data_IF_854201370087
#
_entry.id   IF_854201370087
#
_cell.length_a   1.000
_cell.length_b   1.000
_cell.length_c   1.000
_cell.angle_alpha   90.00
_cell.angle_beta   90.00
_cell.angle_gamma   90.00
#
_symmetry.space_group_name_H-M   'P 1'
#
loop_
_entity.id
_entity.type
_entity.pdbx_description
1 polymer ?
#
# COMPACT_ATOMS: atom_id res chain seq x y z
N UNK A 1 6.62 23.88 -10.30
CA UNK A 1 6.27 23.72 -8.80
C UNK A 1 6.57 22.13 -8.45
N UNK A 2 7.35 21.88 -7.98
CA UNK A 2 7.21 20.19 -7.69
C UNK A 2 6.35 19.89 -6.80
N UNK A 3 5.55 18.71 -6.60
CA UNK A 3 4.64 18.41 -5.45
C UNK A 3 4.99 16.90 -5.23
N UNK A 4 5.11 16.42 -4.21
CA UNK A 4 5.07 14.93 -3.60
C UNK A 4 5.56 14.86 -2.33
N UNK A 5 6.24 13.98 -1.93
CA UNK A 5 6.40 13.26 -0.97
C UNK A 5 7.44 14.00 -0.14
N UNK A 6 7.05 14.06 1.28
CA UNK A 6 8.06 15.44 1.63
C UNK A 6 8.79 14.39 2.97
N UNK A 7 7.72 13.57 3.41
CA UNK A 7 8.05 12.59 4.97
C UNK A 7 7.14 11.39 4.66
N UNK A 8 7.88 10.65 4.99
CA UNK A 8 7.62 9.00 4.86
C UNK A 8 7.55 8.18 6.04
N UNK A 9 6.03 7.70 6.95
CA UNK A 9 6.47 7.01 8.07
C UNK A 9 5.51 5.62 7.56
N UNK A 10 6.90 4.69 8.98
CA UNK A 10 6.05 3.10 8.80
C UNK A 10 5.58 2.34 10.41
N UNK A 11 4.33 1.96 10.53
CA UNK A 11 4.17 1.08 11.09
C UNK A 11 3.75 0.33 11.83
N UNK A 12 4.07 -0.95 12.07
CA UNK A 12 3.61 -2.07 12.37
C UNK A 12 3.13 -2.89 13.28
N UNK A 13 2.05 -4.17 13.70
CA UNK A 13 2.26 -4.58 15.41
C UNK A 13 3.43 -5.24 15.71
N UNK A 14 3.70 -5.32 16.83
CA UNK A 14 4.15 -6.00 17.58
C UNK A 14 4.67 -6.97 17.37
N UNK A 15 3.71 -7.85 17.33
CA UNK A 15 3.31 -9.41 17.28
C UNK A 15 3.52 -9.98 15.78
N UNK A 16 4.44 -10.75 15.91
CA UNK A 16 5.14 -11.39 14.48
C UNK A 16 4.28 -12.91 14.64
N UNK A 17 3.86 -13.66 13.18
CA UNK A 17 4.05 -14.64 12.91
C UNK A 17 5.04 -15.65 12.03
N UNK A 18 5.63 -16.21 12.38
CA UNK A 18 6.49 -17.07 11.25
C UNK A 18 5.92 -17.65 10.29
N UNK A 19 6.18 -18.12 9.15
CA UNK A 19 5.50 -18.94 8.44
C UNK A 19 5.50 -20.32 8.88
N UNK A 20 6.75 -20.58 9.00
CA UNK A 20 7.57 -21.88 9.52
C UNK A 20 6.68 -22.19 10.92
N UNK A 21 6.37 -22.09 11.56
CA UNK A 21 5.55 -21.96 12.94
C UNK A 21 3.97 -22.32 12.51
N UNK A 22 3.43 -21.33 11.07
CA UNK A 22 2.24 -21.61 10.82
C UNK A 22 2.30 -22.81 9.57
N UNK A 23 3.22 -23.52 9.12
CA UNK A 23 3.33 -24.06 8.10
C UNK A 23 3.63 -25.66 8.97
N UNK A 24 3.56 -25.78 10.65
CA UNK A 24 3.64 -26.77 11.06
C UNK A 24 2.04 -27.10 11.86
N UNK A 25 2.05 -25.84 12.23
CA UNK A 25 0.11 -25.81 12.42
C UNK A 25 -0.39 -26.20 11.75
N UNK A 26 -0.35 -25.94 10.34
CA UNK A 26 -1.22 -26.25 9.39
C UNK A 26 -1.13 -27.96 8.94
N UNK A 27 -0.34 -28.35 9.00
CA UNK A 27 0.46 -29.55 8.82
C UNK A 27 0.79 -29.54 7.03
N UNK A 28 1.50 -28.47 6.75
CA UNK A 28 1.56 -28.23 5.29
C UNK A 28 3.34 -27.85 5.40
N UNK A 29 4.37 -27.88 4.17
CA UNK A 29 5.11 -28.09 3.72
C UNK A 29 5.49 -26.05 4.33
N UNK A 30 6.56 -25.82 4.44
CA UNK A 30 6.92 -24.64 4.89
C UNK A 30 7.47 -23.67 3.72
N UNK A 31 8.05 -24.75 2.76
CA UNK A 31 8.34 -23.90 1.19
C UNK A 31 6.87 -23.62 0.54
N UNK A 32 5.84 -23.67 0.36
CA UNK A 32 4.69 -23.58 0.37
C UNK A 32 4.67 -21.92 0.85
N UNK A 33 4.86 -21.62 1.78
CA UNK A 33 5.25 -19.77 2.37
C UNK A 33 6.15 -19.23 1.87
N UNK A 34 7.55 -19.98 1.97
CA UNK A 34 8.64 -19.00 2.23
C UNK A 34 9.56 -18.77 0.41
N UNK A 35 9.35 -20.18 -0.32
CA UNK A 35 9.44 -19.89 -1.85
C UNK A 35 8.20 -19.86 -2.56
N UNK A 36 6.90 -20.28 -2.22
CA UNK A 36 5.61 -20.21 -2.89
C UNK A 36 4.84 -18.86 -2.94
N UNK A 37 4.95 -18.22 -1.55
CA UNK A 37 4.55 -17.09 -1.65
C UNK A 37 5.77 -15.91 -1.44
N UNK A 38 7.08 -16.35 -1.21
CA UNK A 38 8.13 -15.22 -0.81
C UNK A 38 7.49 -14.45 0.63
N UNK A 39 6.85 -15.34 1.57
CA UNK A 39 6.54 -15.06 2.56
C UNK A 39 7.30 -15.61 4.04
N UNK A 40 7.85 -14.85 4.68
CA UNK A 40 8.93 -14.90 6.18
C UNK A 40 8.23 -15.01 7.40
N UNK A 41 7.07 -14.13 7.52
CA UNK A 41 6.31 -14.48 8.66
C UNK A 41 5.30 -12.99 7.73
N UNK A 42 4.20 -12.70 9.06
CA UNK A 42 3.45 -11.79 9.12
C UNK A 42 3.24 -11.20 10.34
N UNK A 43 2.36 -9.90 9.94
CA UNK A 43 2.29 -9.06 11.55
C UNK A 43 1.09 -9.66 12.16
N UNK A 44 0.57 -9.71 13.22
CA UNK A 44 -0.28 -10.02 14.06
C UNK A 44 -0.88 -8.79 14.84
N UNK A 45 -2.18 -8.27 14.70
CA UNK A 45 -2.73 -6.95 15.90
C UNK A 45 -2.76 -7.73 17.03
N UNK A 46 -2.87 -7.53 18.12
CA UNK A 46 -3.47 -7.69 19.35
C UNK A 46 -4.76 -6.80 19.39
N UNK A 47 -5.64 -7.42 20.46
CA UNK A 47 -7.23 -6.52 20.74
C UNK A 47 -6.48 -4.96 21.00
N UNK A 48 -5.57 -4.48 21.58
CA UNK A 48 -5.43 -2.92 21.52
C UNK A 48 -4.61 -2.44 20.08
N UNK A 49 -4.40 -2.85 19.63
CA UNK A 49 -4.05 -2.43 18.41
C UNK A 49 -5.06 -2.64 17.04
N UNK A 50 -5.94 -1.41 16.33
CA UNK A 50 -6.06 -1.10 15.12
C UNK A 50 -5.58 0.18 14.07
N UNK A 51 -6.48 0.31 12.94
CA UNK A 51 -6.28 0.90 12.00
C UNK A 51 -5.68 2.65 12.55
N UNK A 52 -6.47 2.68 13.36
CA UNK A 52 -6.11 4.14 14.17
C UNK A 52 -5.17 4.42 15.07
N UNK A 53 -4.63 3.30 15.63
CA UNK A 53 -3.46 3.62 16.50
C UNK A 53 -1.97 3.26 15.44
N UNK A 54 -2.52 2.57 14.47
CA UNK A 54 -1.02 2.34 13.59
C UNK A 54 -1.10 3.22 12.68
N UNK A 55 -1.86 3.88 12.12
CA UNK A 55 -2.08 5.27 11.26
C UNK A 55 -1.16 6.58 12.24
N UNK A 56 -1.68 6.32 13.69
CA UNK A 56 -1.25 7.84 14.37
C UNK A 56 0.59 7.03 14.67
N UNK A 57 0.79 6.29 15.18
CA UNK A 57 1.68 5.64 15.46
C UNK A 57 2.76 6.11 14.18
N UNK A 58 2.45 5.90 12.52
CA UNK A 58 3.50 5.88 11.53
C UNK A 58 3.51 7.60 11.35
N UNK A 59 2.40 7.99 11.77
CA UNK A 59 2.55 9.69 11.54
C UNK A 59 3.34 10.49 12.34
N UNK A 60 3.21 9.84 14.02
CA UNK A 60 3.58 10.76 14.81
C UNK A 60 5.17 10.75 14.66
N UNK A 61 6.16 9.63 14.09
CA UNK A 61 7.26 9.47 14.10
C UNK A 61 7.76 10.57 12.83
N UNK A 62 7.41 11.12 12.02
CA UNK A 62 7.52 11.81 10.96
C UNK A 62 6.85 13.33 11.22
N UNK A 63 6.05 13.95 12.18
CA UNK A 63 5.76 14.79 12.39
C UNK A 63 5.86 15.88 13.67
N UNK A 64 6.39 17.02 13.16
CA UNK A 64 6.66 18.22 13.93
C UNK A 64 5.70 18.81 13.88
N UNK A 65 5.45 20.23 15.20
CA UNK A 65 4.60 20.99 15.70
C UNK A 65 4.47 21.71 14.88
N UNK A 66 5.35 22.02 14.00
CA UNK A 66 5.36 22.96 12.39
C UNK A 66 4.67 22.02 11.26
N UNK A 67 4.75 21.15 10.63
CA UNK A 67 3.77 20.26 10.52
C UNK A 67 2.58 20.43 10.56
N UNK A 68 2.10 19.58 11.95
CA UNK A 68 0.59 19.81 12.62
C UNK A 68 0.05 20.73 12.65
N UNK A 69 0.98 22.23 12.62
CA UNK A 69 -0.31 23.82 12.32
C UNK A 69 0.10 24.03 10.43
N UNK A 70 0.30 23.42 9.90
CA UNK A 70 0.54 23.51 8.32
C UNK A 70 -0.73 22.41 7.74
N UNK A 71 -0.60 21.27 7.93
CA UNK A 71 -1.69 20.36 7.24
C UNK A 71 -2.97 20.74 8.07
N UNK A 72 -3.60 20.96 6.46
CA UNK A 72 -4.90 21.52 6.80
C UNK A 72 -6.37 20.07 6.08
N UNK A 73 -5.16 19.07 5.71
CA UNK A 73 -5.79 17.99 5.17
C UNK A 73 -5.45 16.71 6.20
N UNK A 74 -6.04 15.80 6.44
CA UNK A 74 -5.82 14.50 6.60
C UNK A 74 -6.58 13.36 5.95
N UNK A 75 -6.61 12.64 5.51
CA UNK A 75 -6.63 11.25 4.00
C UNK A 75 -6.51 9.87 4.95
N UNK A 76 -7.24 9.30 5.55
CA UNK A 76 -6.78 7.94 6.17
C UNK A 76 -7.48 6.99 5.10
N UNK A 77 -6.85 5.95 3.83
CA UNK A 77 -6.94 5.48 3.10
C UNK A 77 -6.77 4.34 3.80
N UNK A 78 -8.26 3.51 3.79
CA UNK A 78 -8.47 1.98 4.51
C UNK A 78 -9.80 1.31 4.05
N UNK A 79 -9.47 -0.03 3.63
CA UNK A 79 -10.50 -1.51 3.54
C UNK A 79 -10.82 -1.78 4.80
N UNK A 80 -10.62 -1.34 6.02
CA UNK A 80 -10.87 -1.90 7.39
C UNK A 80 -11.15 -1.13 8.20
N UNK A 81 -12.03 -0.06 8.15
CA UNK A 81 -12.45 1.06 8.36
C UNK A 81 -13.46 0.35 9.61
N UNK A 82 -13.21 1.12 10.97
CA UNK A 82 -13.94 0.75 11.85
C UNK A 82 -15.06 1.35 12.40
N UNK A 83 -15.47 2.58 11.45
CA UNK A 83 -17.21 3.12 11.93
C UNK A 83 -17.81 3.20 10.36
N UNK A 84 -19.05 3.30 10.35
CA UNK A 84 -19.80 3.04 8.95
C UNK A 84 -19.82 5.15 8.56
N UNK A 85 -19.89 5.78 9.83
CA UNK A 85 -20.06 7.05 9.42
C UNK A 85 -18.92 8.20 9.74
N UNK A 86 -18.39 7.98 11.08
CA UNK A 86 -17.46 8.67 11.60
C UNK A 86 -15.99 8.30 10.84
N UNK A 87 -15.46 9.12 10.18
CA UNK A 87 -13.93 8.67 9.31
C UNK A 87 -12.75 8.35 10.76
N UNK A 88 -12.24 7.32 10.22
CA UNK A 88 -10.67 6.92 11.06
C UNK A 88 -9.73 8.46 10.92
N UNK A 89 -10.16 9.02 9.79
CA UNK A 89 -8.99 10.31 10.05
C UNK A 89 -8.96 11.66 11.26
N UNK A 90 -10.82 11.50 11.33
CA UNK A 90 -11.07 12.54 12.59
C UNK A 90 -10.31 11.90 13.91
N UNK A 91 -10.17 10.42 14.36
CA UNK A 91 -9.51 10.06 15.20
C UNK A 91 -8.03 10.12 15.62
N UNK A 92 -7.86 9.80 14.16
CA UNK A 92 -5.95 10.24 13.65
C UNK A 92 -5.92 11.46 14.26
N UNK A 93 -6.30 12.09 13.16
CA UNK A 93 -6.52 14.08 13.55
C UNK A 93 -6.36 14.44 14.91
N UNK A 94 -6.86 14.27 16.08
CA UNK A 94 -7.08 14.31 17.48
C UNK A 94 -5.97 13.65 17.90
N UNK A 95 -5.93 12.40 18.18
CA UNK A 95 -3.73 11.94 18.73
C UNK A 95 -3.00 12.62 18.09
N UNK A 96 -2.88 13.20 17.25
CA UNK A 96 -2.07 13.61 16.78
C UNK A 96 -1.51 15.51 16.90
N UNK A 97 -2.89 15.69 17.51
CA UNK A 97 -2.77 17.27 17.72
C UNK A 97 -2.53 18.07 16.81
N UNK A 98 -3.22 17.72 15.26
CA UNK A 98 -3.02 18.42 13.97
C UNK A 98 -4.33 19.40 14.88
N UNK A 99 -3.57 21.24 14.08
CA UNK A 99 -4.63 22.03 14.03
C UNK A 99 -6.26 22.12 13.53
N UNK A 100 -7.25 22.68 14.14
CA UNK A 100 -8.68 22.13 14.18
C UNK A 100 -9.17 22.47 13.11
N UNK A 101 -8.31 23.24 11.84
CA UNK A 101 -8.97 23.62 10.34
C UNK A 101 -8.60 22.70 9.78
N UNK A 102 -8.25 22.05 9.91
CA UNK A 102 -7.85 21.04 9.10
C UNK A 102 -9.33 20.12 8.37
N UNK A 103 -9.37 19.89 7.49
CA UNK A 103 -10.37 18.73 6.46
C UNK A 103 -9.87 17.27 7.08
N UNK A 104 -10.37 16.27 7.55
CA UNK A 104 -10.57 15.13 7.84
C UNK A 104 -11.20 14.19 7.27
N UNK A 105 -10.54 13.04 6.65
CA UNK A 105 -12.16 12.18 5.98
C UNK A 105 -11.38 10.84 5.45
N UNK A 106 -11.80 9.64 5.24
CA UNK A 106 -11.40 8.37 5.30
C UNK A 106 -11.98 8.36 3.39
N UNK A 107 -11.13 7.97 3.02
CA UNK A 107 -10.84 6.89 1.41
C UNK A 107 -10.68 5.94 1.18
N UNK A 108 -12.11 5.32 0.85
CA UNK A 108 -12.11 4.13 0.47
C UNK A 108 -12.43 3.59 -1.34
N UNK A 109 -11.36 2.65 -1.60
CA UNK A 109 -11.47 2.02 -3.00
C UNK A 109 -10.94 0.39 -2.85
N UNK A 110 -11.17 0.06 -2.56
CA UNK A 110 -9.82 -1.15 -1.83
C UNK A 110 -8.32 -0.98 -1.70
N UNK A 111 -7.37 -1.72 -2.74
CA UNK A 111 -6.01 -1.12 -2.35
C UNK A 111 -5.76 -0.12 -2.81
N UNK A 112 -6.60 0.23 -3.23
CA UNK A 112 -6.17 1.47 -4.60
C UNK A 112 -6.62 3.35 -3.86
N UNK A 113 -7.23 3.26 -2.31
CA UNK A 113 -7.70 4.35 -1.81
C UNK A 113 -6.14 4.98 -1.17
N UNK A 114 -5.19 4.51 -0.89
CA UNK A 114 -4.10 5.26 -0.52
C UNK A 114 -3.38 6.00 -1.86
N UNK A 115 -3.59 5.56 -3.34
CA UNK A 115 -2.89 5.86 -4.59
C UNK A 115 -4.20 7.13 -5.32
N UNK A 116 -5.43 7.45 -4.93
CA UNK A 116 -6.28 8.09 -5.01
C UNK A 116 -5.94 9.22 -4.13
N UNK A 117 -5.87 8.74 -2.95
CA UNK A 117 -5.37 9.80 -1.93
C UNK A 117 -3.99 10.87 -2.11
N UNK A 118 -3.32 10.17 -2.76
CA UNK A 118 -1.89 11.12 -2.86
C UNK A 118 -2.41 12.13 -4.37
N UNK A 119 -3.25 11.47 -5.44
CA UNK A 119 -3.45 12.26 -6.27
C UNK A 119 -4.27 13.51 -6.15
N UNK A 120 -5.33 12.98 -5.26
CA UNK A 120 -6.09 14.10 -4.29
C UNK A 120 -5.38 15.21 -3.53
N UNK A 121 -4.41 15.07 -2.68
CA UNK A 121 -3.36 15.46 -2.28
C UNK A 121 -2.45 16.15 -2.84
N UNK A 122 -1.60 15.84 -4.39
CA UNK A 122 -1.62 16.38 -5.15
C UNK A 122 -2.19 17.51 -5.52
N UNK A 123 -3.02 17.48 -6.07
CA UNK A 123 -4.18 18.56 -6.49
C UNK A 123 -4.60 19.55 -5.61
N UNK A 124 -4.51 19.29 -4.42
CA UNK A 124 -5.14 20.15 -3.02
C UNK A 124 -3.42 21.18 -2.83
N UNK A 125 -2.81 20.63 -2.68
CA UNK A 125 -0.86 21.10 -2.35
C UNK A 125 -0.86 21.80 -3.71
N UNK A 126 -1.37 21.75 -5.06
CA UNK A 126 -1.08 22.80 -6.55
C UNK A 126 -1.85 23.40 -6.36
N UNK A 127 -3.48 23.91 -5.42
CA UNK A 127 -4.25 24.90 -5.32
C UNK A 127 -3.86 25.45 -3.97
N UNK A 128 -3.16 25.38 -3.52
CA UNK A 128 -3.09 25.65 -2.10
C UNK A 128 -1.79 25.31 -1.47
N UNK A 129 -0.57 26.43 -2.22
CA UNK A 129 0.74 26.23 -2.13
C UNK A 129 1.31 25.86 -0.97
N UNK A 130 1.05 26.59 0.21
CA UNK A 130 1.38 26.73 1.83
C UNK A 130 0.96 25.95 2.28
N UNK A 131 0.29 25.02 1.85
CA UNK A 131 -0.50 23.63 2.74
C UNK A 131 0.17 22.29 2.67
N UNK A 132 -0.30 21.45 3.64
CA UNK A 132 0.94 20.10 3.71
C UNK A 132 -0.57 19.22 3.88
N UNK A 133 -1.09 17.68 3.22
CA UNK A 133 -1.42 17.55 3.16
C UNK A 133 -0.90 16.00 3.99
N UNK A 134 -1.28 15.23 4.71
CA UNK A 134 -1.47 13.90 5.42
C UNK A 134 -2.22 13.04 5.09
N UNK A 135 -1.28 12.59 4.30
CA UNK A 135 -1.74 11.07 3.40
C UNK A 135 -1.92 9.52 4.74
N UNK A 136 -2.51 8.73 4.93
CA UNK A 136 -2.28 7.44 5.64
C UNK A 136 -3.13 6.56 5.21
N UNK A 137 -1.92 5.40 4.66
CA UNK A 137 -2.65 3.69 4.25
C UNK A 137 -2.36 3.03 5.62
N UNK A 138 -3.65 2.37 6.09
CA UNK A 138 -3.55 2.16 7.01
C UNK A 138 -4.34 0.78 7.48
N UNK A 139 -4.45 -0.72 7.28
CA UNK A 139 -5.31 -1.35 7.24
C UNK A 139 -4.63 -2.90 7.77
N UNK A 140 -5.67 -3.92 8.33
CA UNK A 140 -5.59 -4.92 8.80
C UNK A 140 -6.27 -6.27 8.24
N UNK A 141 -5.18 -6.52 7.35
CA UNK A 141 -5.38 -7.76 6.44
C UNK A 141 -6.11 -9.13 7.61
N UNK A 142 -7.32 -9.05 6.97
CA UNK A 142 -8.31 -10.59 7.79
C UNK A 142 -9.06 -11.21 7.00
N UNK A 143 -8.29 -12.72 6.91
CA UNK A 143 -9.01 -13.94 5.59
C UNK A 143 -10.15 -14.94 6.52
N UNK A 144 -9.43 -15.34 7.48
CA UNK A 144 -9.63 -15.86 8.93
C UNK A 144 -8.85 -17.24 9.19
N UNK A 145 -8.78 -17.80 10.17
CA UNK A 145 -8.24 -19.10 10.33
C UNK A 145 -8.31 -19.77 9.55
N UNK A 146 -7.16 -21.07 9.15
CA UNK A 146 -7.29 -22.18 8.08
C UNK A 146 -8.19 -21.92 6.79
N UNK A 147 -8.02 -20.38 6.49
CA UNK A 147 -8.41 -19.80 5.10
C UNK A 147 -7.32 -19.93 4.06
N UNK A 148 -7.81 -20.22 2.92
CA UNK A 148 -6.72 -19.98 1.71
C UNK A 148 -5.66 -18.64 1.71
N UNK A 149 -6.36 -17.75 2.32
CA UNK A 149 -5.30 -16.11 2.34
C UNK A 149 -4.96 -16.09 4.27
N UNK A 150 -5.05 -16.77 4.85
CA UNK A 150 -4.18 -16.64 6.39
C UNK A 150 -2.72 -16.38 6.40
N UNK A 151 -1.99 -17.17 5.44
CA UNK A 151 -0.77 -16.72 5.20
C UNK A 151 -0.03 -15.77 5.04
N UNK A 152 -1.71 -14.70 3.90
CA UNK A 152 -1.15 -13.52 3.08
C UNK A 152 -1.74 -12.49 4.03
N UNK A 153 -2.42 -12.60 5.63
CA UNK A 153 -2.78 -11.32 6.26
C UNK A 153 -1.09 -10.52 6.76
N UNK A 154 -1.40 -9.74 6.90
CA UNK A 154 -0.80 -8.20 8.19
C UNK A 154 -1.21 -7.39 8.28
N UNK A 155 -0.63 -6.28 8.94
CA UNK A 155 -0.96 -5.26 9.41
C UNK A 155 0.09 -4.21 9.77
N UNK A 156 -0.44 -3.09 8.85
CA UNK A 156 0.36 -1.99 9.26
C UNK A 156 -0.01 -0.24 8.57
N UNK A 157 0.58 0.34 8.99
CA UNK A 157 0.46 1.72 8.34
C UNK A 157 1.65 2.23 7.63
N UNK A 158 1.37 3.19 6.83
CA UNK A 158 2.15 4.13 6.00
C UNK A 158 1.56 5.52 5.89
N UNK A 159 2.42 6.39 6.77
CA UNK A 159 1.69 8.04 6.25
C UNK A 159 3.02 8.53 5.51
N UNK A 160 2.45 9.49 5.01
CA UNK A 160 3.33 9.98 3.71
C UNK A 160 2.55 11.61 4.26
N UNK A 161 3.50 12.51 4.08
CA UNK A 161 3.62 14.16 4.19
C UNK A 161 3.54 14.56 2.78
N UNK A 162 2.51 15.29 2.51
CA UNK A 162 2.51 15.64 0.88
C UNK A 162 2.81 16.93 1.11
N UNK A 163 3.26 17.72 0.35
CA UNK A 163 3.98 19.37 0.03
C UNK A 163 4.17 19.93 -1.25
N UNK A 164 4.40 20.89 -1.27
CA UNK A 164 5.65 21.70 -1.79
C UNK A 164 7.34 21.23 -1.85
N UNK A 165 8.05 21.37 -2.85
CA UNK A 165 9.67 21.07 -2.84
C UNK A 165 9.85 20.14 -1.96
N UNK A 166 9.39 18.64 -2.38
CA UNK A 166 9.71 17.48 -1.25
C UNK A 166 10.94 16.94 -1.64
N UNK A 167 11.16 16.49 -0.22
CA UNK A 167 12.82 15.64 -0.04
C UNK A 167 12.82 14.39 -0.65
N UNK A 168 11.68 13.62 -0.50
CA UNK A 168 11.63 12.03 -1.39
C UNK A 168 11.75 11.94 -2.35
N UNK A 169 10.56 12.25 -2.92
CA UNK A 169 10.02 12.22 -4.41
C UNK A 169 8.65 12.91 -4.83
N UNK A 170 9.01 13.23 -5.99
CA UNK A 170 7.91 13.83 -6.62
C UNK A 170 6.84 13.12 -7.24
N UNK A 171 5.70 13.34 -7.25
CA UNK A 171 4.18 12.93 -8.07
C UNK A 171 3.99 13.59 -9.36
N UNK A 172 4.23 12.53 -10.39
CA UNK A 172 4.49 13.22 -11.67
C UNK A 172 2.54 12.92 -12.23
N UNK A 173 2.50 13.60 -13.10
CA UNK A 173 1.19 14.30 -13.56
C UNK A 173 0.93 12.93 -14.99
N UNK A 174 1.77 12.17 -15.16
CA UNK A 174 1.79 10.98 -16.26
C UNK A 174 0.94 10.02 -15.41
N UNK A 175 -0.07 10.08 -14.51
CA UNK A 175 -0.73 8.55 -14.32
C UNK A 175 -1.77 8.06 -15.51
N UNK A 176 -2.20 6.63 -15.18
CA UNK A 176 -3.20 5.87 -15.80
C UNK A 176 -3.64 4.95 -15.40
N UNK A 177 -5.60 5.70 -15.16
CA UNK A 177 -6.44 4.48 -14.55
C UNK A 177 -6.83 3.41 -15.36
N UNK A 178 -7.80 2.59 -14.76
CA UNK A 178 -8.71 2.00 -15.22
C UNK A 178 -9.50 1.48 -14.00
N UNK A 179 -10.80 1.78 -14.42
CA UNK A 179 -12.23 1.00 -13.31
C UNK A 179 -12.57 -0.17 -14.49
N UNK A 180 -12.75 -1.03 -13.62
CA UNK A 180 -13.65 -2.14 -13.54
C UNK A 180 -14.54 -2.90 -13.01
N UNK A 181 -15.95 -2.80 -13.05
CA UNK A 181 -16.56 -3.21 -12.21
C UNK A 181 -16.61 -4.90 -12.04
N UNK A 182 -15.65 -5.76 -11.33
CA UNK A 182 -15.43 -7.26 -10.79
C UNK A 182 -16.08 -7.16 -9.73
N UNK A 183 -16.39 -8.59 -9.93
CA UNK A 183 -16.24 -9.23 -7.84
C UNK A 183 -15.14 -9.92 -7.94
N UNK A 184 -13.96 -9.56 -7.54
CA UNK A 184 -12.43 -9.83 -7.11
C UNK A 184 -12.24 -8.89 -5.66
N UNK A 185 -12.13 -9.75 -4.93
CA UNK A 185 -11.72 -9.63 -3.58
C UNK A 185 -12.93 -8.26 -3.01
N UNK A 186 -13.77 -8.95 -2.70
CA UNK A 186 -14.93 -7.34 -2.14
C UNK A 186 -15.92 -8.19 -0.78
N UNK A 187 -15.79 -7.24 0.44
CA UNK A 187 -16.53 -7.73 1.58
C UNK A 187 -17.62 -6.68 1.95
N UNK A 188 -18.63 -7.39 1.75
CA UNK A 188 -19.95 -6.15 2.07
C UNK A 188 -20.15 -6.06 3.30
N UNK A 189 -20.88 -5.57 3.67
CA UNK A 189 -21.37 -5.04 5.46
C UNK A 189 -21.69 -6.04 6.14
N UNK A 190 -22.27 -7.36 5.72
CA UNK A 190 -22.60 -8.45 6.20
C UNK A 190 -21.43 -9.64 6.33
N UNK A 191 -20.13 -9.19 5.92
CA UNK A 191 -19.13 -10.07 6.15
C UNK A 191 -18.22 -9.41 6.76
N UNK A 192 -17.91 -10.47 7.70
CA UNK A 192 -16.34 -9.42 8.67
C UNK A 192 -14.89 -10.14 7.73
N UNK A 193 -14.97 -10.98 6.76
CA UNK A 193 -14.06 -11.35 5.53
C UNK A 193 -14.08 -11.37 4.84
N UNK A 194 -13.07 -10.99 3.56
CA UNK A 194 -13.60 -10.98 1.92
C UNK A 194 -13.76 -11.85 1.21
N UNK A 195 -14.73 -11.95 0.65
CA UNK A 195 -14.45 -12.83 -0.61
C UNK A 195 -14.05 -13.03 -1.54
N UNK A 196 -13.27 -13.74 -1.70
CA UNK A 196 -12.37 -14.05 -3.00
C UNK A 196 -12.38 -15.55 -3.54
N UNK A 197 -12.02 -15.56 -5.18
CA UNK A 197 -11.44 -16.46 -5.44
C UNK A 197 -10.05 -16.30 -6.01
N UNK A 198 -9.29 -16.90 -5.75
CA UNK A 198 -7.90 -16.97 -6.02
C UNK A 198 -7.02 -17.25 -7.43
N UNK A 199 -7.76 -18.04 -8.41
CA UNK A 199 -7.56 -18.25 -9.69
C UNK A 199 -8.18 -16.95 -10.45
N UNK A 200 -8.80 -16.43 -10.23
CA UNK A 200 -9.87 -15.11 -10.93
C UNK A 200 -8.91 -14.11 -10.60
N UNK A 201 -8.98 -13.84 -8.90
CA UNK A 201 -8.32 -12.78 -8.78
C UNK A 201 -6.93 -12.34 -9.00
N UNK A 202 -6.14 -13.59 -9.24
CA UNK A 202 -4.61 -13.61 -9.97
C UNK A 202 -4.68 -13.32 -11.09
N UNK A 203 -5.87 -13.60 -11.72
CA UNK A 203 -6.02 -13.26 -13.74
C UNK A 203 -6.39 -11.75 -13.49
N UNK A 204 -7.19 -11.34 -12.74
CA UNK A 204 -7.81 -10.22 -12.63
C UNK A 204 -6.46 -8.96 -12.51
N UNK A 205 -5.51 -9.52 -11.47
CA UNK A 205 -4.62 -8.86 -11.07
C UNK A 205 -3.29 -8.71 -12.00
N UNK A 206 -3.23 -9.82 -12.97
CA UNK A 206 -2.28 -9.84 -14.20
C UNK A 206 -2.63 -8.85 -15.70
N UNK A 207 -4.04 -9.19 -15.57
CA UNK A 207 -4.78 -8.80 -16.82
C UNK A 207 -4.68 -7.25 -16.86
N UNK A 208 -5.15 -6.46 -15.30
CA UNK A 208 -4.71 -5.23 -15.20
C UNK A 208 -4.21 -4.57 -15.54
N UNK A 209 -3.08 -5.28 -14.72
CA UNK A 209 -1.58 -4.73 -14.37
C UNK A 209 -0.84 -4.48 -16.29
N UNK A 210 -1.00 -5.56 -16.90
CA UNK A 210 -1.21 -5.62 -18.64
C UNK A 210 -1.89 -4.63 -19.14
N UNK A 211 -2.38 -4.30 -18.46
CA UNK A 211 -3.95 -3.27 -19.56
C UNK A 211 -3.32 -2.10 -19.21
N UNK A 212 -3.27 -1.45 -17.86
CA UNK A 212 -2.74 -0.19 -18.04
C UNK A 212 -1.38 0.21 -18.08
N UNK A 213 -0.30 -0.76 -18.06
CA UNK A 213 1.00 -0.77 -18.81
C UNK A 213 0.70 -0.41 -20.06
N UNK A 214 0.21 -1.23 -20.88
CA UNK A 214 -0.28 -1.08 -22.39
C UNK A 214 -0.26 0.45 -22.41
N UNK A 215 -1.50 1.09 -22.01
CA UNK A 215 -1.95 2.49 -21.69
C UNK A 215 -1.23 3.57 -21.33
N UNK A 216 -0.34 3.12 -20.56
CA UNK A 216 1.03 3.91 -20.49
C UNK A 216 1.42 4.10 -21.00
N UNK A 217 2.48 3.08 -21.63
CA UNK A 217 3.68 3.49 -22.58
C UNK A 217 2.88 3.99 -24.28
N UNK A 218 1.67 3.73 -24.53
CA UNK A 218 1.04 4.53 -25.13
C UNK A 218 0.64 5.71 -25.20
N UNK A 219 0.65 5.87 -23.99
CA UNK A 219 0.17 7.44 -23.71
C UNK A 219 1.41 8.69 -23.90
N UNK A 220 2.90 8.09 -22.76
CA UNK A 220 4.13 8.38 -22.48
C UNK A 220 4.73 7.93 -23.65
N UNK A 221 5.15 7.10 -24.33
CA UNK A 221 6.00 6.66 -25.24
C UNK A 221 7.16 6.21 -24.44
N UNK A 222 7.03 5.75 -23.22
CA UNK A 222 7.34 5.17 -21.90
C UNK A 222 8.06 3.53 -22.38
N UNK A 223 9.57 3.52 -22.17
CA UNK A 223 10.24 2.17 -22.00
C UNK A 223 10.67 1.73 -20.80
N UNK A 224 10.86 0.76 -20.33
CA UNK A 224 11.46 -0.09 -19.43
C UNK A 224 12.73 0.21 -19.20
N UNK A 225 13.67 1.01 -19.74
CA UNK A 225 14.89 1.80 -19.73
C UNK A 225 14.41 2.99 -19.07
N UNK A 226 13.43 3.63 -19.08
CA UNK A 226 13.03 4.98 -18.67
C UNK A 226 12.55 4.67 -16.73
N UNK A 227 12.86 3.50 -16.25
CA UNK A 227 12.22 2.92 -15.08
C UNK A 227 13.64 2.64 -14.16
N UNK A 228 13.91 2.82 -13.00
CA UNK A 228 14.54 2.77 -11.95
C UNK A 228 14.49 1.71 -11.41
N UNK A 229 13.13 1.47 -10.92
CA UNK A 229 12.10 0.23 -10.28
C UNK A 229 10.05 0.09 -10.81
N UNK A 230 9.87 -0.91 -9.97
CA UNK A 230 8.54 -1.12 -10.20
C UNK A 230 8.02 -1.38 -8.86
N UNK A 231 7.32 -0.72 -8.19
CA UNK A 231 6.38 -0.50 -6.93
C UNK A 231 5.53 -1.31 -7.27
N UNK A 232 5.45 -2.23 -7.25
CA UNK A 232 3.43 -2.93 -7.43
C UNK A 232 2.63 -3.11 -6.17
N UNK A 233 1.17 -3.15 -6.18
CA UNK A 233 0.52 -3.89 -5.26
C UNK A 233 1.26 -5.26 -4.80
N UNK A 234 1.52 -5.66 -3.73
CA UNK A 234 1.44 -6.66 -2.88
C UNK A 234 0.66 -7.75 -2.10
N UNK A 235 -0.29 -8.31 -2.96
CA UNK A 235 -1.30 -9.36 -2.03
C UNK A 235 -0.20 -10.13 -1.38
N UNK A 236 0.69 -10.52 -1.98
CA UNK A 236 1.87 -11.91 -1.62
C UNK A 236 3.41 -11.51 -2.94
N UNK A 237 4.04 -11.05 -2.47
CA UNK A 237 5.17 -10.81 -3.69
C UNK A 237 5.64 -11.57 -4.57
N UNK A 238 5.17 -13.29 -4.33
CA UNK A 238 4.90 -14.37 -5.98
C UNK A 238 4.16 -13.68 -6.78
N UNK A 239 2.93 -12.70 -6.28
CA UNK A 239 1.97 -12.95 -7.72
C UNK A 239 2.80 -11.51 -8.28
N UNK A 240 3.49 -10.73 -7.52
CA UNK A 240 4.02 -9.52 -7.85
C UNK A 240 4.97 -9.19 -8.59
N UNK A 241 5.88 -10.58 -8.40
CA UNK A 241 6.91 -10.85 -9.24
C UNK A 241 6.09 -11.21 -10.45
N UNK A 242 5.26 -12.43 -10.93
CA UNK A 242 4.66 -12.69 -11.40
C UNK A 242 4.14 -11.79 -12.53
N UNK A 243 3.22 -10.83 -11.85
CA UNK A 243 2.73 -9.16 -12.46
C UNK A 243 4.13 -8.68 -13.24
N UNK A 244 5.24 -8.63 -12.79
CA UNK A 244 6.68 -8.14 -13.34
C UNK A 244 7.04 -8.40 -14.58
N UNK A 245 7.34 -10.12 -14.37
CA UNK A 245 7.28 -11.03 -15.21
C UNK A 245 6.50 -11.15 -16.68
N UNK A 246 5.65 -10.67 -16.28
CA UNK A 246 4.62 -10.71 -17.51
C UNK A 246 4.53 -9.56 -18.30
N UNK A 247 4.97 -8.47 -17.48
CA UNK A 247 4.76 -7.14 -18.70
C UNK A 247 6.66 -6.47 -19.07
N UNK A 248 7.84 -7.43 -18.39
CA UNK A 248 8.93 -7.10 -18.87
C UNK A 248 9.10 -8.22 -20.48
N UNK A 249 9.58 -6.92 -22.03
CA UNK A 249 9.51 -7.83 -22.73
C UNK A 249 10.76 -9.08 -22.86
N UNK A 250 10.77 -10.03 -23.11
CA UNK A 250 11.37 -11.04 -23.43
C UNK A 250 12.96 -10.65 -23.90
N UNK A 251 12.99 -9.80 -24.38
CA UNK A 251 14.01 -9.46 -25.44
C UNK A 251 14.63 -7.86 -24.61
N UNK A 252 14.34 -7.61 -23.67
CA UNK A 252 14.89 -6.69 -22.75
C UNK A 252 16.11 -6.28 -22.49
N UNK A 253 17.20 -5.79 -22.81
CA UNK A 253 18.42 -5.07 -22.55
C UNK A 253 18.72 -6.16 -20.67
N UNK A 254 19.82 -7.05 -21.22
CA UNK A 254 20.28 -7.73 -20.01
C UNK A 254 20.59 -6.75 -18.56
N UNK A 255 21.21 -5.68 -18.91
CA UNK A 255 21.40 -4.92 -17.57
C UNK A 255 20.21 -4.13 -17.56
N UNK A 256 19.39 -3.56 -17.61
CA UNK A 256 18.24 -3.48 -17.83
C UNK A 256 16.87 -4.40 -16.68
N UNK A 257 16.82 -5.65 -17.71
CA UNK A 257 16.37 -6.87 -16.42
C UNK A 257 17.02 -7.06 -15.04
N UNK A 258 18.56 -6.86 -15.15
CA UNK A 258 18.82 -7.18 -13.61
C UNK A 258 18.71 -6.08 -13.06
N UNK A 259 18.81 -4.96 -13.36
CA UNK A 259 18.30 -3.68 -12.42
C UNK A 259 17.18 -3.62 -11.56
N UNK A 260 16.24 -4.25 -12.84
CA UNK A 260 14.47 -4.04 -12.71
C UNK A 260 14.17 -5.09 -11.60
N UNK A 261 15.05 -6.73 -11.68
CA UNK A 261 15.09 -7.89 -10.64
C UNK A 261 15.78 -7.60 -9.54
N UNK A 262 17.06 -7.05 -9.34
CA UNK A 262 17.13 -6.21 -8.20
C UNK A 262 16.36 -5.20 -7.12
N UNK A 263 15.86 -4.47 -7.68
CA UNK A 263 15.29 -3.17 -7.43
C UNK A 263 13.47 -4.18 -6.63
N UNK A 264 13.15 -4.73 -7.46
CA UNK A 264 11.82 -5.53 -7.26
C UNK A 264 12.22 -6.11 -5.76
N UNK A 265 13.44 -6.95 -5.70
CA UNK A 265 14.09 -7.86 -5.17
C UNK A 265 13.80 -7.00 -3.10
N UNK A 266 14.99 -5.28 -3.34
CA UNK A 266 14.66 -4.86 -2.40
C UNK A 266 13.22 -4.14 -2.19
N UNK A 267 12.25 -3.85 -3.23
CA UNK A 267 11.14 -3.12 -2.61
C UNK A 267 10.17 -4.23 -1.99
N UNK A 268 10.08 -5.74 -2.04
CA UNK A 268 9.52 -6.36 -1.26
C UNK A 268 10.23 -7.19 -0.11
N UNK A 269 11.28 -6.66 0.47
CA UNK A 269 12.01 -6.69 1.68
C UNK A 269 10.65 -6.87 3.09
N UNK A 270 9.71 -5.39 3.18
CA UNK A 270 9.25 -5.27 3.89
C UNK A 270 7.84 -6.44 4.45
N UNK A 271 7.48 -6.68 2.68
CA UNK A 271 6.59 -7.67 2.96
C UNK A 271 6.62 -8.74 2.84
N UNK A 272 7.63 -9.47 2.71
CA UNK A 272 7.94 -11.17 3.33
C UNK A 272 8.10 -11.04 4.51
N UNK A 273 7.83 -9.80 5.45
CA UNK A 273 8.33 -10.02 7.00
C UNK A 273 6.83 -9.53 7.47
N UNK A 274 5.90 -9.10 6.85
CA UNK A 274 4.72 -8.06 7.46
C UNK A 274 3.33 -8.53 6.91
N UNK A 275 3.14 -9.41 5.72
CA UNK A 275 2.42 -9.99 4.95
C UNK A 275 1.56 -8.85 4.43
N UNK A 276 0.46 -8.78 3.91
CA UNK A 276 -0.82 -7.65 3.03
C UNK A 276 -0.85 -6.75 4.10
N UNK A 277 -0.85 -5.49 3.71
CA UNK A 277 -1.37 -4.43 4.30
C UNK A 277 -2.30 -3.41 3.78
N UNK A 278 -3.10 -4.14 2.44
CA UNK A 278 -3.82 -3.83 1.55
C UNK A 278 -3.27 -2.45 0.63
N UNK A 279 -3.84 -1.12 1.24
CA UNK A 279 -3.91 0.32 0.60
C UNK A 279 -2.17 0.61 1.30
N UNK A 280 -1.64 0.14 2.13
CA UNK A 280 -0.43 0.26 2.04
C UNK A 280 0.83 -0.33 1.49
N UNK A 281 0.37 -1.83 0.97
CA UNK A 281 1.04 -2.48 0.80
C UNK A 281 2.40 -2.14 -0.32
N UNK A 282 2.06 -1.36 -1.46
CA UNK A 282 2.65 -1.14 -2.50
C UNK A 282 3.75 0.40 -1.76
N UNK A 283 3.21 1.38 -0.97
CA UNK A 283 4.31 2.21 -0.50
C UNK A 283 4.93 1.92 0.30
N UNK A 284 5.16 0.88 1.37
CA UNK A 284 6.22 0.33 2.51
C UNK A 284 7.30 -0.11 1.16
N UNK A 285 6.84 -0.57 -0.10
CA UNK A 285 8.09 -0.81 -0.87
C UNK A 285 8.64 0.18 -1.09
N UNK A 286 8.14 1.64 -1.02
CA UNK A 286 8.77 3.03 -1.57
C UNK A 286 9.81 2.97 -1.12
N UNK A 287 10.37 3.18 0.66
CA UNK A 287 11.25 2.92 1.53
C UNK A 287 12.65 2.08 1.12
N UNK A 288 12.90 2.29 -0.03
CA UNK A 288 14.43 2.37 -0.40
C UNK A 288 15.31 3.41 0.03
N UNK A 289 16.16 2.46 0.58
CA UNK A 289 17.38 3.51 1.44
C UNK A 289 18.15 3.86 0.18
#
# INVERSE_FOLDING_TARGET
>A
MSIGIDKIGFATSQYVLNMADLALARGVDPEKFSKGLMLDATSITPITEDIVTLASDAAADILNDDDKKAIDMVIVATESSIDQSKAAAVYVHSLLGIQPFARSFEMKEACYAATAGLNYAKLHVAAHPDSKVLVIASDIARYGVESSGESTQGAGAVAMLVSQNPRILELADDNVAQTRDVMDFWRPNYSSTPYVQGIYSTKQYLDSLKTTWAAYQERHQADFADFAAFCLHLPYPKLALKGLNKIIPKDLNPENKERLTNNFDASITYSRQIGNIYTGSDRKSTRLN
#
